data_IF_136161497733
#
_entry.id   IF_136161497733
#
_cell.length_a   1.000
_cell.length_b   1.000
_cell.length_c   1.000
_cell.angle_alpha   90.00
_cell.angle_beta   90.00
_cell.angle_gamma   90.00
#
_symmetry.space_group_name_H-M   'P 1'
#
loop_
_entity.id
_entity.type
_entity.pdbx_description
1 polymer ?
#
# COMPACT_ATOMS: atom_id res chain seq x y z
N UNK A 1 -21.80 3.19 -3.32
CA UNK A 1 -22.78 2.98 -2.52
C UNK A 1 -22.45 1.05 -2.32
N UNK A 2 -21.35 1.17 -1.87
CA UNK A 2 -20.49 -0.52 -1.44
C UNK A 2 -21.60 -1.20 -0.72
N UNK A 3 -21.52 -2.26 -1.46
CA UNK A 3 -23.26 -3.79 -1.03
C UNK A 3 -22.21 -4.27 0.36
N UNK A 4 -23.22 -3.50 1.66
CA UNK A 4 -22.91 -4.23 2.93
C UNK A 4 -22.86 -5.16 2.80
N UNK A 5 -23.18 -5.94 2.32
CA UNK A 5 -23.56 -7.94 2.10
C UNK A 5 -22.11 -8.36 1.67
N UNK A 6 -21.38 -7.35 0.99
CA UNK A 6 -20.07 -8.16 0.23
C UNK A 6 -18.48 -8.06 1.03
N UNK A 7 -19.06 -7.62 2.46
CA UNK A 7 -17.69 -6.75 3.41
C UNK A 7 -16.99 -7.95 3.17
N UNK A 8 -15.36 -8.67 2.92
CA UNK A 8 -14.40 -9.29 2.90
C UNK A 8 -14.22 -8.75 5.13
N UNK A 9 -13.60 -9.91 5.49
CA UNK A 9 -13.13 -9.90 6.65
C UNK A 9 -11.86 -8.95 6.62
N UNK A 10 -11.26 -8.06 7.57
CA UNK A 10 -10.44 -7.41 7.84
C UNK A 10 -9.91 -6.83 9.13
N UNK A 11 -8.81 -7.22 9.43
CA UNK A 11 -7.78 -7.32 10.27
C UNK A 11 -7.86 -5.64 10.85
N UNK A 12 -7.53 -5.03 12.40
CA UNK A 12 -7.27 -3.89 12.58
C UNK A 12 -6.14 -2.75 11.22
N UNK A 13 -6.43 -1.99 11.18
CA UNK A 13 -6.13 -1.01 10.14
C UNK A 13 -4.41 -1.31 10.36
N UNK A 14 -4.09 -0.83 11.55
CA UNK A 14 -2.42 -1.42 11.58
C UNK A 14 -1.97 -2.55 11.21
N UNK A 15 -2.13 -3.41 11.59
CA UNK A 15 -2.22 -4.89 11.01
C UNK A 15 -2.00 -5.04 9.59
N UNK A 16 -3.21 -4.49 9.29
CA UNK A 16 -3.33 -4.55 7.40
C UNK A 16 -2.33 -3.85 6.70
N UNK A 17 -2.11 -2.07 7.32
CA UNK A 17 -1.19 -1.53 6.77
C UNK A 17 0.49 -2.30 6.58
N UNK A 18 0.63 -2.75 7.89
CA UNK A 18 1.85 -3.40 7.79
C UNK A 18 1.57 -4.76 7.23
N UNK A 19 0.93 -5.29 6.69
CA UNK A 19 1.10 -6.11 5.75
C UNK A 19 0.79 -5.85 4.34
N UNK A 20 0.39 -5.02 3.76
CA UNK A 20 0.02 -4.21 2.59
C UNK A 20 0.82 -3.61 2.20
N UNK A 21 1.99 -2.90 3.03
CA UNK A 21 2.98 -2.00 2.89
C UNK A 21 4.30 -2.46 2.90
N UNK A 22 5.52 -2.80 1.91
CA UNK A 22 6.28 -3.20 1.78
C UNK A 22 7.28 -1.84 1.72
N UNK A 23 7.92 -2.60 2.72
CA UNK A 23 9.41 -1.53 3.44
C UNK A 23 10.23 -2.09 2.38
N UNK A 24 11.28 -0.78 2.10
CA UNK A 24 12.24 -0.67 0.61
C UNK A 24 13.49 -1.02 1.81
N UNK A 25 14.81 -2.39 1.44
CA UNK A 25 15.41 -2.75 2.03
C UNK A 25 16.55 -1.95 1.35
N UNK A 26 17.49 -1.46 2.36
CA UNK A 26 18.63 -0.96 2.09
C UNK A 26 20.06 -1.96 1.10
N UNK A 27 19.96 -3.04 1.76
CA UNK A 27 20.73 -4.40 1.49
C UNK A 27 20.05 -5.10 0.63
N UNK A 28 18.82 -5.67 -0.58
CA UNK A 28 18.04 -6.67 -0.63
C UNK A 28 18.87 -7.77 -1.57
N UNK A 29 20.24 -7.20 -1.83
CA UNK A 29 20.90 -8.76 -2.10
C UNK A 29 22.04 -9.34 -0.69
N UNK A 30 21.85 -8.38 0.13
CA UNK A 30 22.45 -8.86 1.69
C UNK A 30 23.92 -7.61 1.55
N UNK A 31 24.25 -7.94 2.92
CA UNK A 31 26.00 -7.16 3.23
C UNK A 31 26.70 -7.14 1.92
N UNK A 32 27.65 -6.14 1.77
CA UNK A 32 28.81 -6.22 0.90
C UNK A 32 29.89 -7.52 0.75
N UNK A 33 30.11 -7.73 0.16
CA UNK A 33 30.96 -9.59 0.46
C UNK A 33 29.74 -10.61 0.93
N UNK A 34 29.10 -10.28 1.02
CA UNK A 34 27.74 -11.10 1.27
C UNK A 34 27.71 -12.92 0.32
N UNK A 35 28.08 -13.82 0.93
CA UNK A 35 27.64 -15.24 -0.28
C UNK A 35 26.43 -14.98 -0.62
N UNK A 36 25.22 -14.84 0.09
CA UNK A 36 23.95 -14.80 0.03
C UNK A 36 23.41 -14.72 -1.16
N UNK A 37 22.68 -14.90 -1.84
CA UNK A 37 22.30 -14.56 -3.06
C UNK A 37 23.17 -14.33 -4.14
N UNK A 38 24.53 -14.33 -4.18
CA UNK A 38 25.59 -14.06 -5.45
C UNK A 38 25.14 -14.25 -7.21
N UNK A 39 24.51 -14.81 -6.89
CA UNK A 39 24.16 -15.88 -8.72
C UNK A 39 22.67 -15.63 -8.83
N UNK A 40 21.92 -15.04 -7.89
CA UNK A 40 20.73 -15.44 -7.46
C UNK A 40 19.73 -13.21 -8.12
N UNK A 41 19.01 -12.92 -8.82
CA UNK A 41 18.44 -12.12 -8.93
C UNK A 41 17.69 -11.44 -7.75
N UNK A 42 17.79 -10.34 -8.01
CA UNK A 42 17.35 -9.45 -6.21
C UNK A 42 15.81 -9.63 -6.69
N UNK A 43 15.38 -10.07 -5.34
CA UNK A 43 13.61 -10.35 -5.56
C UNK A 43 12.63 -9.51 -4.63
N UNK A 44 12.12 -8.33 -4.90
CA UNK A 44 11.38 -7.19 -4.35
C UNK A 44 10.97 -8.21 -2.51
N UNK A 45 10.41 -9.29 -2.51
CA UNK A 45 9.66 -9.90 -1.80
C UNK A 45 10.03 -11.64 -1.69
N UNK A 46 9.68 -12.08 -0.54
CA UNK A 46 10.29 -13.46 -0.51
C UNK A 46 8.54 -14.47 -0.66
N UNK A 47 7.62 -13.62 -0.82
CA UNK A 47 6.37 -14.06 -0.30
C UNK A 47 5.53 -13.69 -2.08
N UNK A 48 4.37 -14.35 -2.56
CA UNK A 48 4.09 -14.38 -3.68
C UNK A 48 3.23 -12.32 -3.71
N UNK A 49 3.25 -11.61 -4.46
CA UNK A 49 2.29 -10.23 -4.39
C UNK A 49 0.71 -10.46 -4.05
N UNK A 50 0.15 -9.81 -3.10
CA UNK A 50 -1.46 -9.36 -2.72
C UNK A 50 -1.74 -8.64 -3.44
N UNK A 51 -2.94 -8.43 -4.40
CA UNK A 51 -3.89 -7.27 -4.58
C UNK A 51 -3.31 -6.10 -3.78
N UNK A 52 -3.76 -5.86 -2.59
CA UNK A 52 -3.62 -4.22 -2.03
C UNK A 52 -1.77 -4.03 -1.64
N UNK A 53 -1.23 -4.96 -1.97
CA UNK A 53 0.41 -4.72 -1.53
C UNK A 53 0.94 -3.70 -2.39
N UNK A 54 1.68 -2.51 -1.53
CA UNK A 54 2.23 -1.57 -2.65
C UNK A 54 3.54 -0.68 -1.63
N UNK A 55 4.14 -0.04 -1.86
CA UNK A 55 5.30 1.00 -1.40
C UNK A 55 5.39 1.88 -1.06
N UNK A 56 5.50 2.04 0.41
CA UNK A 56 5.80 3.92 0.65
C UNK A 56 6.35 4.60 -0.24
N UNK A 57 5.32 5.61 -0.10
CA UNK A 57 5.42 6.65 -1.50
C UNK A 57 5.96 7.74 -0.63
N UNK A 58 6.46 9.08 -1.21
CA UNK A 58 6.69 10.36 0.00
C UNK A 58 5.44 11.45 -0.72
N UNK A 59 4.83 11.05 -2.23
CA UNK A 59 3.95 11.40 -2.81
C UNK A 59 2.62 11.54 -2.58
N UNK A 60 2.58 10.19 -2.26
CA UNK A 60 0.94 9.99 -1.68
C UNK A 60 0.21 10.52 -0.57
N UNK A 61 -0.42 10.09 -0.40
CA UNK A 61 -1.39 10.15 1.07
C UNK A 61 -1.07 8.85 1.49
N UNK A 62 -0.96 9.19 3.05
CA UNK A 62 -1.00 8.21 4.25
C UNK A 62 -2.50 7.82 4.00
N UNK A 63 -3.81 8.57 4.42
CA UNK A 63 -4.41 8.01 4.30
C UNK A 63 -5.35 8.48 3.08
N UNK A 64 -5.71 7.63 2.20
CA UNK A 64 -6.01 7.46 0.72
C UNK A 64 -7.44 7.92 0.49
N UNK A 65 -8.07 7.44 1.55
CA UNK A 65 -10.06 6.91 1.75
C UNK A 65 -10.00 8.96 2.57
N UNK A 66 -9.33 9.28 3.24
CA UNK A 66 -9.72 10.31 3.52
C UNK A 66 -9.51 11.18 2.32
N UNK A 67 -8.63 11.61 1.43
CA UNK A 67 -8.55 12.23 0.64
C UNK A 67 -8.93 11.37 -0.83
N UNK A 68 -9.48 10.71 -1.25
CA UNK A 68 -9.71 10.60 -2.83
C UNK A 68 -11.16 11.90 -2.93
N UNK A 69 -10.52 11.90 -4.25
CA UNK A 69 -10.50 13.50 -5.38
C UNK A 69 -10.22 14.77 -4.68
N UNK A 70 -9.41 14.11 -3.68
CA UNK A 70 -8.57 15.70 -3.02
C UNK A 70 -7.13 15.96 -3.18
N UNK A 71 -7.23 15.98 -4.11
CA UNK A 71 -5.71 16.63 -4.48
C UNK A 71 -5.23 17.72 -3.95
N UNK A 72 -3.79 17.64 -3.91
CA UNK A 72 -3.08 19.18 -2.93
C UNK A 72 -3.23 20.02 -3.88
N UNK A 73 -3.77 21.44 -3.03
CA UNK A 73 -3.53 23.01 -3.55
C UNK A 73 -2.44 23.52 -3.50
N UNK A 74 -1.65 22.88 -4.48
CA UNK A 74 -0.07 23.12 -4.68
C UNK A 74 -0.30 22.48 -6.26
N UNK A 75 0.47 24.16 -6.94
CA UNK A 75 1.05 24.26 -8.60
C UNK A 75 1.85 22.82 -8.46
N UNK A 76 1.17 21.88 -9.71
CA UNK A 76 2.16 20.28 -9.94
C UNK A 76 1.94 19.93 -8.79
N UNK A 77 0.65 19.82 -8.12
CA UNK A 77 0.62 18.52 -7.09
C UNK A 77 0.44 17.43 -8.07
N UNK A 78 1.06 16.42 -7.32
CA UNK A 78 0.63 14.55 -8.31
C UNK A 78 -0.50 14.39 -8.17
N UNK A 79 -1.42 14.27 -9.00
CA UNK A 79 -2.76 13.33 -8.90
C UNK A 79 -2.75 12.08 -8.05
N UNK A 80 -3.84 12.07 -6.73
CA UNK A 80 -4.13 10.90 -5.65
C UNK A 80 -4.01 9.54 -6.29
N UNK A 81 -4.28 9.31 -7.65
CA UNK A 81 -4.34 7.80 -8.20
C UNK A 81 -5.29 6.91 -7.12
N UNK A 82 -6.45 7.73 -7.08
CA UNK A 82 -8.02 6.90 -6.58
C UNK A 82 -8.42 5.71 -7.36
N UNK A 83 -8.87 5.03 -6.94
CA UNK A 83 -9.39 3.33 -7.70
C UNK A 83 -10.61 4.36 -8.24
N UNK A 84 -11.54 4.31 -9.19
CA UNK A 84 -12.00 4.78 -10.43
C UNK A 84 -13.38 3.75 -9.89
N UNK A 85 -13.48 2.57 -9.46
CA UNK A 85 -14.15 1.70 -9.06
C UNK A 85 -14.66 1.40 -7.49
N UNK A 86 -13.69 1.99 -6.41
CA UNK A 86 -13.80 1.70 -4.87
C UNK A 86 -13.36 3.24 -4.28
N UNK A 87 -14.05 3.45 -3.56
CA UNK A 87 -14.50 5.03 -2.67
C UNK A 87 -13.23 4.89 -1.58
N UNK A 88 -13.34 3.60 -0.77
CA UNK A 88 -12.65 3.40 0.16
C UNK A 88 -12.17 2.12 0.17
N UNK A 89 -11.12 2.33 1.25
CA UNK A 89 -9.97 1.64 0.98
C UNK A 89 -9.81 0.39 2.39
N UNK A 90 -10.24 -0.99 2.42
CA UNK A 90 -9.88 -1.20 3.98
C UNK A 90 -8.98 -1.26 4.63
N UNK A 91 -8.84 -0.82 5.65
CA UNK A 91 -10.01 -1.62 6.51
C UNK A 91 -10.70 -0.26 7.23
N UNK A 92 -10.95 0.74 6.09
CA UNK A 92 -10.97 1.79 6.44
C UNK A 92 -12.68 2.07 5.81
N UNK A 93 -13.57 1.06 5.71
CA UNK A 93 -15.26 1.02 5.20
C UNK A 93 -15.76 1.03 6.49
N UNK A 94 -15.48 0.81 8.14
CA UNK A 94 -16.63 0.89 9.06
C UNK A 94 -16.45 2.14 9.82
N UNK A 95 -15.96 3.08 9.25
CA UNK A 95 -16.11 4.64 9.76
C UNK A 95 -17.03 5.88 9.48
N UNK A 96 -18.02 4.69 8.70
CA UNK A 96 -19.25 5.61 8.47
C UNK A 96 -20.39 5.48 9.01
N UNK A 97 -20.79 4.99 10.24
CA UNK A 97 -22.00 4.85 11.12
C UNK A 97 -22.11 6.45 12.05
#
# INVERSE_FOLDING_TARGET
>A
MDNKEEREYTDFANVEKRRNYVTAEDFPDGAYGSPFRKHEPVELKSTPFREEQRRYSAFNYENKTLHEDMPRQMEGAHPTHDDPERSMEPPYDDYQD
#
